data_IF_427026699768
#
_entry.id   IF_427026699768
#
_cell.length_a   1.000
_cell.length_b   1.000
_cell.length_c   1.000
_cell.angle_alpha   90.00
_cell.angle_beta   90.00
_cell.angle_gamma   90.00
#
_symmetry.space_group_name_H-M   'P 1'
#
loop_
_entity.id
_entity.type
_entity.pdbx_description
1 polymer ?
#
# COMPACT_ATOMS: atom_id res chain seq x y z
N UNK A 1 -8.89 16.07 5.23
CA UNK A 1 -7.10 16.68 4.95
C UNK A 1 -7.00 16.11 3.12
N UNK A 2 -6.20 16.58 2.32
CA UNK A 2 -6.09 16.88 0.84
C UNK A 2 -4.62 16.99 0.35
N UNK A 3 -4.75 15.50 -0.25
CA UNK A 3 -3.21 15.66 -0.91
C UNK A 3 -3.05 16.28 -2.32
N UNK A 4 -2.07 17.15 -2.74
CA UNK A 4 -2.26 17.53 -4.11
C UNK A 4 -1.12 16.92 -5.02
N UNK A 5 -0.99 17.00 -6.35
CA UNK A 5 -0.01 16.63 -7.27
C UNK A 5 1.00 18.19 -7.22
N UNK A 6 2.06 18.11 -7.68
CA UNK A 6 3.19 19.59 -7.95
C UNK A 6 2.68 20.38 -8.50
N UNK A 7 1.44 20.49 -9.16
CA UNK A 7 0.51 21.35 -9.73
C UNK A 7 -0.25 21.29 -8.22
N UNK A 8 -0.40 22.48 -7.51
CA UNK A 8 -1.73 22.60 -6.34
C UNK A 8 -3.19 22.31 -6.91
N UNK A 9 -3.23 22.67 -8.30
CA UNK A 9 -4.97 22.76 -8.76
C UNK A 9 -5.84 21.29 -8.54
N UNK A 10 -4.58 20.58 -8.49
CA UNK A 10 -4.97 18.89 -8.71
C UNK A 10 -4.59 18.65 -7.87
N UNK A 11 -5.99 18.06 -7.18
CA UNK A 11 -6.28 17.05 -5.89
C UNK A 11 -5.94 15.47 -6.48
N UNK A 12 -5.11 15.26 -5.64
CA UNK A 12 -4.68 13.61 -5.91
C UNK A 12 -5.50 12.42 -4.48
N UNK A 13 -5.86 13.26 -3.37
CA UNK A 13 -6.21 12.57 -2.39
C UNK A 13 -6.69 12.83 -1.52
N UNK A 14 -7.57 12.36 -0.82
CA UNK A 14 -9.00 13.00 0.14
C UNK A 14 -9.18 12.27 0.85
N UNK A 15 -9.20 12.46 2.80
CA UNK A 15 -9.77 11.61 3.39
C UNK A 15 -11.56 10.93 3.84
N UNK A 16 -11.88 10.62 3.55
CA UNK A 16 -13.20 10.01 3.86
C UNK A 16 -13.60 9.36 4.89
N UNK A 17 -14.41 9.96 6.06
CA UNK A 17 -14.71 9.96 6.90
C UNK A 17 -15.23 8.46 7.36
N UNK A 18 -16.01 7.79 6.58
CA UNK A 18 -16.93 6.20 6.46
C UNK A 18 -15.43 4.96 6.71
N UNK A 19 -14.41 5.53 6.16
CA UNK A 19 -13.07 4.59 6.54
C UNK A 19 -12.61 4.60 7.93
N UNK A 20 -12.73 5.06 8.56
CA UNK A 20 -12.30 5.36 10.10
C UNK A 20 -13.07 4.15 11.02
N UNK A 21 -12.04 3.66 11.77
CA UNK A 21 -12.50 2.34 12.17
C UNK A 21 -12.99 2.71 13.78
N UNK A 22 -13.83 2.08 14.58
CA UNK A 22 -14.14 3.11 16.17
C UNK A 22 -12.79 2.81 17.27
N UNK A 23 -12.11 1.32 16.69
CA UNK A 23 -11.08 0.77 16.63
C UNK A 23 -9.69 0.11 16.59
N UNK A 24 -9.21 1.41 15.91
CA UNK A 24 -7.63 1.38 15.54
C UNK A 24 -6.62 0.95 15.85
N UNK A 25 -6.05 0.57 15.05
CA UNK A 25 -4.57 -0.29 16.21
C UNK A 25 -3.24 0.86 15.41
N UNK A 26 -2.87 1.61 16.27
CA UNK A 26 -1.95 2.39 16.33
C UNK A 26 -0.39 1.92 15.80
N UNK A 27 0.14 0.89 16.22
CA UNK A 27 1.25 0.02 15.73
C UNK A 27 1.32 -1.32 15.39
N UNK A 28 1.69 -1.73 14.38
CA UNK A 28 1.88 -3.32 14.12
C UNK A 28 3.26 -3.38 14.14
N UNK A 29 4.38 -3.69 14.81
CA UNK A 29 5.10 -4.44 14.51
C UNK A 29 5.42 -5.67 14.47
N UNK A 30 5.79 -6.82 13.83
CA UNK A 30 6.28 -8.33 13.73
C UNK A 30 8.12 -8.03 14.29
N UNK A 31 8.53 -9.33 14.69
CA UNK A 31 9.96 -9.56 14.52
C UNK A 31 9.65 -10.94 14.16
N UNK A 32 10.00 -11.01 13.25
CA UNK A 32 10.48 -12.18 12.34
C UNK A 32 11.69 -13.68 12.79
N UNK A 33 12.33 -12.66 14.17
CA UNK A 33 13.64 -13.67 14.48
C UNK A 33 13.45 -15.13 14.88
N UNK A 34 12.23 -15.38 15.69
CA UNK A 34 12.35 -17.08 15.33
C UNK A 34 11.99 -17.82 14.70
N UNK A 35 11.16 -17.02 13.36
CA UNK A 35 10.99 -17.39 12.07
C UNK A 35 12.70 -17.86 11.20
N UNK A 36 13.22 -17.01 11.23
CA UNK A 36 14.68 -17.25 10.98
C UNK A 36 15.47 -18.20 11.44
N UNK A 37 15.11 -17.92 13.05
CA UNK A 37 15.46 -19.16 13.76
C UNK A 37 15.69 -20.54 13.45
N UNK A 38 14.25 -20.82 13.34
CA UNK A 38 14.05 -22.22 12.73
C UNK A 38 13.94 -22.65 12.02
N UNK A 39 13.38 -21.51 10.91
CA UNK A 39 13.36 -22.13 9.26
C UNK A 39 13.95 -21.98 8.53
N UNK A 40 15.11 -20.66 8.50
CA UNK A 40 15.80 -19.44 7.40
C UNK A 40 15.11 -18.78 6.97
N UNK A 41 14.11 -18.64 7.20
CA UNK A 41 13.30 -17.74 6.49
C UNK A 41 13.62 -16.27 6.32
N UNK A 42 13.62 -16.10 5.51
CA UNK A 42 13.76 -14.42 5.62
C UNK A 42 12.96 -13.58 4.33
N UNK A 43 11.99 -12.15 4.53
CA UNK A 43 11.31 -11.92 3.59
C UNK A 43 12.25 -11.34 2.60
N UNK A 44 11.81 -11.81 1.13
CA UNK A 44 12.77 -11.42 0.15
C UNK A 44 12.64 -10.14 -0.63
N UNK A 45 10.70 -9.38 -0.38
CA UNK A 45 10.34 -8.29 -1.03
C UNK A 45 10.77 -7.54 0.10
N UNK A 46 11.42 -6.23 -0.24
CA UNK A 46 11.33 -5.44 0.84
C UNK A 46 10.06 -4.51 0.63
N UNK A 47 9.27 -3.67 1.39
CA UNK A 47 8.05 -2.53 0.99
C UNK A 47 7.87 -1.87 -0.13
N UNK A 48 8.91 -1.07 -0.29
CA UNK A 48 8.98 -0.30 -1.58
C UNK A 48 8.57 -1.17 -3.41
N UNK A 49 9.27 -1.74 -2.90
CA UNK A 49 9.39 -2.86 -4.20
C UNK A 49 8.03 -3.97 -4.25
N UNK A 50 7.11 -4.08 -3.27
CA UNK A 50 5.45 -4.28 -3.50
C UNK A 50 5.11 -3.57 -3.98
N UNK A 51 5.25 -2.31 -3.28
CA UNK A 51 4.12 -1.00 -3.96
C UNK A 51 4.39 -0.99 -5.49
N UNK A 52 5.99 -0.80 -5.71
CA UNK A 52 6.37 -0.46 -7.43
C UNK A 52 5.71 -1.57 -8.39
N UNK A 53 5.41 -3.22 -7.75
CA UNK A 53 4.90 -4.15 -8.70
C UNK A 53 2.94 -4.12 -8.62
N UNK A 54 3.02 -3.58 -7.74
CA UNK A 54 1.37 -3.43 -6.94
C UNK A 54 0.81 -2.07 -8.44
N UNK A 55 1.51 -1.33 -8.29
CA UNK A 55 1.58 -0.05 -9.36
C UNK A 55 1.75 -0.26 -10.65
N UNK A 56 2.58 -0.98 -10.94
CA UNK A 56 2.81 -1.15 -12.35
C UNK A 56 1.45 -2.28 -12.84
N UNK A 57 1.00 -3.41 -11.94
CA UNK A 57 0.06 -4.15 -12.33
C UNK A 57 -1.27 -3.60 -12.55
N UNK A 58 -1.37 -2.55 -11.59
CA UNK A 58 -2.80 -2.07 -12.01
C UNK A 58 -3.03 -0.75 -12.67
N UNK A 59 -1.86 0.19 -13.06
CA UNK A 59 -1.64 0.28 -14.75
C UNK A 59 -1.58 -0.28 -15.92
N UNK A 60 -0.98 -1.36 -16.08
CA UNK A 60 -1.33 -2.79 -16.71
C UNK A 60 -2.69 -3.07 -17.20
N UNK A 61 -3.58 -3.23 -16.09
CA UNK A 61 -5.26 -3.74 -15.57
C UNK A 61 -5.63 -2.38 -16.31
N UNK A 62 -5.83 -0.64 -16.35
CA UNK A 62 -6.30 0.03 -16.84
C UNK A 62 -5.88 0.50 -18.14
N UNK A 63 -4.80 0.16 -18.94
CA UNK A 63 -4.47 0.27 -20.32
C UNK A 63 -5.12 -0.86 -20.85
N UNK A 64 -5.26 -2.02 -20.45
CA UNK A 64 -6.08 -2.95 -21.34
C UNK A 64 -7.79 -2.91 -20.81
N UNK A 65 -8.11 -2.42 -20.34
CA UNK A 65 -9.64 -1.69 -19.89
C UNK A 65 -10.07 -2.48 -18.75
N UNK A 66 -9.35 -3.78 -18.97
CA UNK A 66 -9.90 -4.74 -17.55
C UNK A 66 -10.20 -4.45 -16.53
N UNK A 67 -9.92 -3.01 -15.33
CA UNK A 67 -10.31 -2.33 -14.30
C UNK A 67 -11.29 -1.63 -14.86
N UNK A 68 -12.89 -2.06 -15.07
CA UNK A 68 -13.92 -1.76 -14.58
C UNK A 68 -14.71 -1.59 -13.68
N UNK A 69 -15.21 -0.43 -12.89
CA UNK A 69 -16.00 0.15 -11.81
C UNK A 69 -17.12 -0.31 -12.20
#
# INVERSE_FOLDING_TARGET
>A
MRGHSADKSRVLVRIDPKYFRPTEVELLIGDPAKAKEKLGWVPKIPMQELCKEMVASDIALVEKGDLTS
#
